data_IF_182007956739
#
_entry.id   IF_182007956739
#
_cell.length_a   1.000
_cell.length_b   1.000
_cell.length_c   1.000
_cell.angle_alpha   90.00
_cell.angle_beta   90.00
_cell.angle_gamma   90.00
#
_symmetry.space_group_name_H-M   'P 1'
#
loop_
_entity.id
_entity.type
_entity.pdbx_description
1 polymer ?
#
# COMPACT_ATOMS: atom_id res chain seq x y z
N UNK A 1 15.76 15.06 19.75
CA UNK A 1 14.27 14.69 18.78
C UNK A 1 13.40 15.76 19.19
N UNK A 2 13.02 16.20 18.00
CA UNK A 2 11.78 17.60 18.30
C UNK A 2 10.61 16.90 18.59
N UNK A 3 10.21 15.89 17.78
CA UNK A 3 8.63 15.27 17.55
C UNK A 3 8.85 13.52 17.92
N UNK A 4 9.02 13.51 19.16
CA UNK A 4 9.19 12.32 19.69
C UNK A 4 7.67 11.64 19.27
N UNK A 5 6.72 11.91 19.75
CA UNK A 5 5.37 11.40 19.32
C UNK A 5 5.38 11.32 17.86
N UNK A 6 5.70 11.63 16.98
CA UNK A 6 5.87 10.89 15.22
C UNK A 6 6.89 10.21 14.87
N UNK A 7 8.07 10.51 15.91
CA UNK A 7 8.71 9.44 15.69
C UNK A 7 9.01 7.92 16.02
N UNK A 8 8.33 8.37 17.28
CA UNK A 8 7.98 6.62 18.44
C UNK A 8 6.66 6.14 17.39
N UNK A 9 5.51 7.08 16.61
CA UNK A 9 4.39 5.96 16.24
C UNK A 9 5.23 5.92 15.11
N UNK A 10 5.96 6.66 14.26
CA UNK A 10 7.29 5.28 13.12
C UNK A 10 7.20 3.88 12.90
N UNK A 11 7.82 3.93 14.50
CA UNK A 11 8.02 2.79 14.77
C UNK A 11 7.40 1.47 15.02
N UNK A 12 5.92 2.15 14.97
CA UNK A 12 4.70 1.37 15.50
C UNK A 12 3.98 1.12 14.04
N UNK A 13 4.14 1.57 13.24
CA UNK A 13 4.01 1.54 11.75
C UNK A 13 4.67 0.88 11.04
N UNK A 14 6.20 1.06 11.09
CA UNK A 14 7.46 -0.14 11.09
C UNK A 14 6.55 -1.67 11.62
N UNK A 15 6.62 -2.01 12.69
CA UNK A 15 6.23 -3.33 13.25
C UNK A 15 4.65 -3.74 13.02
N UNK A 16 3.88 -3.10 13.02
CA UNK A 16 2.81 -2.69 12.04
C UNK A 16 2.67 -4.04 10.55
N UNK A 17 3.63 -2.58 9.66
CA UNK A 17 3.75 -3.36 8.56
C UNK A 17 4.42 -4.46 8.56
N UNK A 18 5.46 -5.28 9.37
CA UNK A 18 5.72 -6.38 9.54
C UNK A 18 5.17 -7.55 9.82
N UNK A 19 4.23 -6.86 10.67
CA UNK A 19 3.30 -8.11 10.97
C UNK A 19 2.45 -8.32 10.01
N UNK A 20 1.97 -7.34 9.43
CA UNK A 20 1.34 -7.50 8.34
C UNK A 20 2.18 -9.00 7.35
N UNK A 21 3.73 -8.29 7.07
CA UNK A 21 4.35 -9.12 5.98
C UNK A 21 4.49 -10.76 6.79
N UNK A 22 4.43 -10.88 7.69
CA UNK A 22 4.50 -12.23 8.45
C UNK A 22 3.63 -13.25 8.35
N UNK A 23 2.18 -12.26 8.66
CA UNK A 23 0.96 -12.93 7.97
C UNK A 23 0.63 -13.25 6.97
N UNK A 24 1.29 -12.56 6.10
CA UNK A 24 1.40 -13.05 4.68
C UNK A 24 2.22 -14.02 4.22
N UNK A 25 3.08 -13.92 4.83
CA UNK A 25 4.03 -15.00 4.42
C UNK A 25 3.97 -16.55 5.45
N UNK A 26 3.48 -16.63 6.54
CA UNK A 26 3.08 -18.12 6.82
C UNK A 26 1.71 -18.18 6.62
N UNK A 27 0.85 -17.43 6.58
CA UNK A 27 -0.97 -17.71 6.28
C UNK A 27 -1.23 -16.91 4.45
N UNK A 28 -0.89 -17.31 3.60
CA UNK A 28 -0.76 -16.29 2.35
C UNK A 28 -2.32 -16.18 2.12
N UNK A 29 -2.98 -17.40 2.11
CA UNK A 29 -4.54 -17.48 2.38
C UNK A 29 -5.16 -17.01 3.02
N UNK A 30 -5.09 -16.70 4.12
CA UNK A 30 -5.79 -15.50 5.07
C UNK A 30 -5.62 -14.36 4.97
N UNK A 31 -4.21 -14.09 4.55
CA UNK A 31 -4.37 -12.36 4.20
C UNK A 31 -4.78 -12.09 3.09
N UNK A 32 -4.91 -12.88 1.78
CA UNK A 32 -5.39 -12.85 0.24
C UNK A 32 -6.98 -12.52 0.81
N UNK A 33 -7.89 -13.17 1.84
CA UNK A 33 -8.92 -13.18 2.26
C UNK A 33 -9.01 -11.49 2.98
N UNK A 34 -8.33 -11.20 3.49
CA UNK A 34 -8.22 -9.95 4.51
C UNK A 34 -8.58 -8.67 3.48
N UNK A 35 -7.26 -8.71 2.51
CA UNK A 35 -7.06 -7.92 1.41
C UNK A 35 -8.49 -8.08 0.33
N UNK A 36 -9.70 -9.01 0.62
CA UNK A 36 -10.65 -9.56 -0.22
C UNK A 36 -10.26 -9.63 -1.63
N UNK A 37 -8.98 -10.50 -1.74
CA UNK A 37 -8.89 -11.08 -3.16
C UNK A 37 -9.73 -12.56 -3.22
N UNK A 38 -10.00 -13.13 -4.39
CA UNK A 38 -10.36 -14.35 -4.06
C UNK A 38 -9.52 -15.67 -3.74
N UNK A 39 -9.65 -16.67 -3.40
CA UNK A 39 -8.51 -17.81 -3.35
C UNK A 39 -8.53 -18.40 -4.20
N UNK A 40 -7.89 -18.87 -5.63
CA UNK A 40 -8.48 -19.48 -7.16
C UNK A 40 -7.86 -20.88 -6.37
N UNK A 41 -9.38 -21.34 -6.79
CA UNK A 41 -9.20 -22.96 -7.26
C UNK A 41 -8.45 -24.09 -8.22
N UNK A 42 -8.00 -23.50 -9.36
CA UNK A 42 -7.16 -23.91 -9.87
C UNK A 42 -5.58 -24.20 -9.07
N UNK A 43 -5.21 -25.83 -8.94
CA UNK A 43 -3.82 -25.74 -8.14
C UNK A 43 -2.91 -24.49 -8.54
N UNK A 44 -2.51 -24.31 -9.83
CA UNK A 44 -1.51 -23.37 -10.19
C UNK A 44 -1.47 -22.30 -10.03
N UNK A 45 -2.58 -22.05 -9.96
CA UNK A 45 -3.05 -20.13 -9.54
C UNK A 45 -2.82 -20.16 -8.32
N UNK A 46 -3.50 -21.20 -7.54
CA UNK A 46 -3.01 -20.79 -6.08
C UNK A 46 -2.07 -21.16 -5.80
N UNK A 47 -0.80 -21.88 -6.17
CA UNK A 47 0.31 -22.17 -5.91
C UNK A 47 1.62 -20.76 -6.02
N UNK A 48 0.58 -19.80 -7.23
CA UNK A 48 1.17 -19.10 -8.22
C UNK A 48 0.79 -17.72 -6.88
N UNK A 49 -0.34 -17.54 -6.85
CA UNK A 49 -0.90 -16.70 -5.70
C UNK A 49 -0.18 -16.55 -4.53
N UNK A 50 0.25 -17.99 -3.27
CA UNK A 50 0.47 -17.61 -2.50
C UNK A 50 2.21 -17.55 -2.21
N UNK A 51 2.93 -18.01 -3.67
CA UNK A 51 4.05 -17.37 -3.85
C UNK A 51 4.30 -15.86 -3.67
N UNK A 52 3.78 -15.32 -4.69
CA UNK A 52 3.25 -13.92 -4.75
C UNK A 52 3.15 -13.55 -3.11
N UNK A 53 1.93 -13.80 -2.51
CA UNK A 53 1.81 -13.04 -1.51
C UNK A 53 3.00 -13.51 0.01
N UNK A 54 3.82 -14.13 -0.77
CA UNK A 54 5.39 -14.52 0.14
C UNK A 54 6.18 -13.38 -0.04
N UNK A 55 6.33 -13.00 -1.36
CA UNK A 55 6.82 -11.51 -1.99
C UNK A 55 6.69 -10.52 -1.21
N UNK A 56 5.50 -10.56 -1.43
CA UNK A 56 4.87 -9.48 -0.34
C UNK A 56 4.92 -9.11 0.35
N UNK A 57 4.91 -10.29 1.31
CA UNK A 57 5.29 -11.08 2.84
C UNK A 57 6.45 -10.25 3.00
N UNK A 58 7.78 -10.80 2.50
CA UNK A 58 9.26 -10.41 2.47
C UNK A 58 9.38 -9.01 2.61
N UNK A 59 8.92 -8.35 2.08
CA UNK A 59 8.79 -7.04 1.52
C UNK A 59 8.40 -6.39 2.35
N UNK A 60 7.49 -6.37 2.90
CA UNK A 60 6.99 -5.71 4.30
C UNK A 60 7.50 -5.67 5.43
N UNK A 61 8.01 -7.01 5.60
CA UNK A 61 9.11 -7.64 6.80
C UNK A 61 10.30 -6.64 6.78
N UNK A 62 10.94 -6.29 5.57
CA UNK A 62 11.99 -5.98 5.22
C UNK A 62 12.06 -4.24 5.19
N UNK A 63 10.84 -3.85 5.02
CA UNK A 63 10.39 -2.44 5.42
C UNK A 63 10.58 -1.53 6.73
N UNK A 64 9.19 -2.79 7.24
CA UNK A 64 9.19 -2.58 8.42
C UNK A 64 10.59 -2.91 9.60
N UNK A 65 11.30 -3.56 9.33
CA UNK A 65 12.43 -3.95 9.78
C UNK A 65 13.62 -2.68 9.43
N UNK A 66 13.68 -1.87 8.06
CA UNK A 66 14.63 -0.75 7.93
C UNK A 66 13.98 0.47 8.69
N UNK A 67 12.88 0.54 9.11
CA UNK A 67 12.15 1.44 9.96
C UNK A 67 12.75 1.49 11.25
N UNK A 68 12.89 0.30 11.84
CA UNK A 68 12.81 -0.11 13.27
C UNK A 68 13.99 -0.12 12.84
N UNK A 69 15.11 -0.34 12.43
CA UNK A 69 16.59 0.54 12.15
C UNK A 69 17.38 1.71 12.80
N UNK A 70 16.27 2.54 11.24
CA UNK A 70 16.47 4.06 11.21
C UNK A 70 15.68 4.53 12.49
N UNK A 71 14.41 4.12 13.04
CA UNK A 71 14.18 4.66 14.62
C UNK A 71 15.26 4.63 15.55
N UNK A 72 16.30 3.19 15.42
CA UNK A 72 17.64 3.19 16.66
C UNK A 72 18.40 4.31 16.21
N UNK A 73 18.94 5.01 15.49
CA UNK A 73 19.41 5.90 14.62
C UNK A 73 18.88 7.43 15.79
N UNK A 74 17.63 7.40 16.03
CA UNK A 74 17.14 8.82 16.34
C UNK A 74 16.99 9.92 15.60
N UNK A 75 17.51 9.68 13.98
CA UNK A 75 17.61 11.11 13.12
C UNK A 75 16.12 11.07 12.28
N UNK A 76 15.38 12.21 12.94
CA UNK A 76 14.14 12.49 12.36
C UNK A 76 13.91 12.58 11.33
N UNK A 77 14.86 13.41 10.56
CA UNK A 77 14.88 13.57 8.80
C UNK A 77 15.35 11.81 8.07
N UNK A 78 15.92 11.47 8.69
CA UNK A 78 16.04 9.78 7.95
C UNK A 78 14.66 9.34 7.73
N UNK A 79 14.33 9.45 9.31
CA UNK A 79 12.77 8.40 9.33
C UNK A 79 11.97 9.55 8.42
N UNK A 80 12.07 10.59 8.30
CA UNK A 80 11.21 11.25 7.00
C UNK A 80 11.26 10.88 6.05
N UNK A 81 12.11 10.92 5.46
CA UNK A 81 12.24 10.29 4.16
C UNK A 81 12.28 9.08 3.77
N UNK A 82 12.29 8.16 4.89
CA UNK A 82 12.38 6.61 5.17
C UNK A 82 10.79 6.58 4.55
N UNK A 83 10.32 7.47 5.44
CA UNK A 83 8.23 6.70 5.43
C UNK A 83 7.70 7.75 4.06
N UNK A 84 7.98 8.83 3.63
CA UNK A 84 8.32 9.43 2.17
C UNK A 84 8.12 8.03 1.02
N UNK A 85 9.24 7.47 1.06
CA UNK A 85 9.26 6.07 -0.17
C UNK A 85 8.10 5.20 0.23
N UNK A 86 8.20 5.37 1.51
CA UNK A 86 7.04 3.86 1.67
C UNK A 86 5.78 3.76 1.14
N UNK A 87 5.44 5.76 1.16
CA UNK A 87 4.20 6.03 0.93
C UNK A 87 3.91 4.99 -0.47
N UNK A 88 5.03 4.78 -1.56
CA UNK A 88 4.74 3.87 -2.98
C UNK A 88 4.11 2.49 -2.85
N UNK A 89 4.38 1.91 -2.05
CA UNK A 89 4.12 0.74 -1.48
C UNK A 89 2.12 0.66 -1.31
N UNK A 90 2.09 1.20 -0.64
CA UNK A 90 0.47 1.04 -0.36
C UNK A 90 -0.45 1.83 -1.61
N UNK A 91 0.35 2.98 -2.25
CA UNK A 91 -0.32 3.59 -3.67
C UNK A 91 -0.51 2.34 -4.59
N UNK A 92 0.52 1.75 -4.85
CA UNK A 92 0.82 0.58 -5.56
C UNK A 92 -0.37 -0.74 -5.29
N UNK A 93 -0.05 -0.77 -4.38
CA UNK A 93 -1.07 -2.30 -3.90
C UNK A 93 -2.68 -1.71 -3.49
N UNK A 94 -3.33 -0.61 -3.82
CA UNK A 94 -4.14 0.25 -3.85
C UNK A 94 -4.32 -0.31 -5.15
N UNK A 95 -3.98 0.52 -6.27
CA UNK A 95 -4.18 0.12 -8.00
C UNK A 95 -4.33 -1.34 -8.12
N UNK A 96 -3.48 -1.94 -7.59
CA UNK A 96 -3.36 -3.31 -8.26
C UNK A 96 -4.83 -4.07 -7.52
N UNK A 97 -5.48 -3.84 -6.37
CA UNK A 97 -6.51 -4.66 -6.31
C UNK A 97 -7.99 -3.58 -6.73
N UNK A 98 -7.96 -2.77 -6.79
CA UNK A 98 -8.73 -2.18 -8.16
C UNK A 98 -8.77 -2.66 -9.60
N UNK A 99 -7.43 -2.68 -9.92
CA UNK A 99 -7.25 -3.65 -11.45
C UNK A 99 -7.87 -5.04 -11.16
N UNK A 100 -7.30 -5.44 -10.10
CA UNK A 100 -7.30 -7.21 -10.24
C UNK A 100 -9.28 -7.63 -9.28
N UNK A 101 -9.47 -6.80 -8.76
CA UNK A 101 -11.08 -7.19 -8.03
C UNK A 101 -11.69 -6.19 -8.13
N UNK A 102 -11.27 -5.46 -8.46
CA UNK A 102 -12.24 -4.23 -8.85
C UNK A 102 -12.83 -3.67 -7.73
N UNK A 103 -11.90 -3.71 -6.32
CA UNK A 103 -12.43 -3.03 -5.33
C UNK A 103 -10.98 -3.23 -4.06
N UNK A 104 -11.23 -2.78 -3.01
CA UNK A 104 -10.01 -3.54 -2.05
C UNK A 104 -8.96 -1.99 -1.63
N UNK A 105 -9.23 -1.16 -2.33
CA UNK A 105 -7.64 -0.34 -2.95
C UNK A 105 -8.11 0.89 -1.80
N UNK A 106 -9.06 1.12 -0.61
CA UNK A 106 -9.58 2.00 0.26
C UNK A 106 -8.34 1.21 1.32
N UNK A 107 -8.64 -0.73 1.82
CA UNK A 107 -7.68 -0.73 3.04
C UNK A 107 -6.36 -0.21 2.56
N UNK A 108 -5.74 0.29 1.46
CA UNK A 108 -4.50 0.72 1.12
C UNK A 108 -4.52 2.32 1.15
N UNK A 109 -5.14 3.06 0.53
CA UNK A 109 -5.23 4.34 0.09
C UNK A 109 -5.48 5.13 1.43
N UNK A 110 -6.01 4.47 2.61
CA UNK A 110 -5.79 4.93 3.93
C UNK A 110 -4.20 5.43 4.59
N UNK A 111 -3.09 4.49 3.64
CA UNK A 111 -2.16 4.93 4.50
C UNK A 111 -1.26 5.81 3.96
N UNK A 112 -1.60 6.23 2.62
CA UNK A 112 -0.31 7.57 2.02
C UNK A 112 -0.88 8.30 2.58
N UNK A 113 -1.68 9.30 3.01
CA UNK A 113 -2.01 10.58 3.73
C UNK A 113 -1.47 10.13 5.40
N UNK A 114 -1.69 9.16 5.52
CA UNK A 114 -0.89 9.06 7.41
C UNK A 114 0.20 8.96 7.14
N UNK A 115 0.88 8.68 6.18
CA UNK A 115 2.74 8.43 5.88
C UNK A 115 2.94 9.85 5.65
N UNK A 116 2.33 10.58 4.47
CA UNK A 116 2.50 11.71 4.64
C UNK A 116 2.16 13.07 5.27
N UNK A 117 1.69 12.69 6.04
CA UNK A 117 1.09 13.38 7.46
C UNK A 117 2.12 13.48 8.53
N UNK A 118 2.99 12.17 8.59
CA UNK A 118 4.14 11.83 10.03
C UNK A 118 5.43 12.54 9.28
N UNK A 119 5.76 11.70 7.79
CA UNK A 119 6.49 12.17 7.06
C UNK A 119 6.79 13.89 7.06
N UNK A 120 6.20 14.76 6.96
CA UNK A 120 5.95 16.17 6.92
C UNK A 120 6.09 16.72 8.18
N UNK A 121 5.30 16.28 9.11
CA UNK A 121 5.81 17.07 10.03
C UNK A 121 6.88 16.74 10.87
N UNK A 122 7.62 15.47 10.73
CA UNK A 122 9.05 14.96 11.02
C UNK A 122 10.28 16.11 10.26
N UNK A 123 9.58 16.39 9.16
CA UNK A 123 10.20 17.91 8.37
C UNK A 123 10.30 18.96 8.86
N UNK A 124 9.39 19.18 9.83
CA UNK A 124 8.77 20.13 10.36
C UNK A 124 7.74 21.27 9.40
N UNK A 125 7.37 20.48 8.78
CA UNK A 125 6.23 21.23 7.85
C UNK A 125 4.91 21.85 8.41
N UNK A 126 4.45 23.03 7.96
CA UNK A 126 3.34 23.76 8.55
C UNK A 126 2.00 22.96 8.31
N UNK A 127 0.89 22.65 9.69
CA UNK A 127 -0.15 21.78 9.30
C UNK A 127 -1.03 22.27 8.00
N UNK A 128 -0.97 23.74 7.64
CA UNK A 128 -1.75 24.00 6.27
C UNK A 128 -0.85 23.04 4.98
N UNK A 129 0.17 22.49 4.82
CA UNK A 129 0.88 22.37 3.77
C UNK A 129 0.44 20.96 3.99
N UNK A 130 0.39 20.15 4.73
CA UNK A 130 0.06 18.72 4.69
C UNK A 130 -1.79 18.49 4.74
N UNK A 131 -2.19 19.27 5.35
CA UNK A 131 -3.94 19.46 4.96
C UNK A 131 -4.06 19.77 3.19
N UNK A 132 -3.62 20.34 3.19
CA UNK A 132 -3.19 20.97 1.26
C UNK A 132 -2.98 19.43 0.78
N UNK A 133 -1.91 19.10 0.76
CA UNK A 133 -1.18 17.94 0.38
C UNK A 133 -2.13 16.35 0.22
N UNK A 134 -2.90 16.23 1.64
CA UNK A 134 -3.49 15.12 1.82
C UNK A 134 -5.39 15.47 1.13
N UNK A 135 -5.79 16.77 0.98
CA UNK A 135 -6.79 17.34 0.19
C UNK A 135 -6.87 16.84 -1.36
N UNK A 136 -5.34 16.96 -1.72
CA UNK A 136 -5.32 16.81 -3.27
C UNK A 136 -5.40 15.43 -3.34
N UNK A 137 -4.65 14.70 -2.55
CA UNK A 137 -4.65 13.30 -2.89
C UNK A 137 -6.00 12.37 -2.92
N UNK A 138 -6.92 12.72 -1.96
CA UNK A 138 -8.41 12.60 -2.59
C UNK A 138 -9.08 12.93 -3.54
N UNK A 139 -8.46 13.66 -4.09
CA UNK A 139 -8.82 14.56 -5.31
C UNK A 139 -8.74 13.80 -6.20
N UNK A 140 -7.18 13.62 -6.52
CA UNK A 140 -6.58 12.73 -7.76
C UNK A 140 -7.15 11.68 -7.75
N UNK A 141 -7.54 10.38 -6.40
CA UNK A 141 -7.85 9.30 -6.42
C UNK A 141 -9.42 9.64 -6.71
N UNK A 142 -10.39 10.35 -6.52
CA UNK A 142 -11.65 10.36 -7.03
C UNK A 142 -11.81 10.87 -8.45
N UNK A 143 -10.59 11.76 -9.08
CA UNK A 143 -10.69 11.85 -10.38
C UNK A 143 -10.21 10.15 -10.85
N UNK A 144 -8.81 9.83 -10.87
CA UNK A 144 -8.71 8.30 -10.66
C UNK A 144 -9.72 7.61 -10.77
N UNK A 145 -10.58 7.23 -9.66
CA UNK A 145 -11.43 6.32 -9.80
C UNK A 145 -12.89 6.72 -11.35
N UNK A 146 -12.85 8.11 -11.05
CA UNK A 146 -14.35 8.10 -11.88
C UNK A 146 -13.57 7.79 -13.56
N UNK A 147 -12.82 8.28 -14.10
CA UNK A 147 -11.76 7.98 -15.13
C UNK A 147 -11.63 6.03 -15.67
N UNK A 148 -11.37 5.61 -14.75
CA UNK A 148 -11.53 4.08 -14.31
C UNK A 148 -12.71 3.68 -14.79
N UNK A 149 -13.58 4.10 -13.99
CA UNK A 149 -14.87 3.56 -13.86
C UNK A 149 -15.27 3.77 -15.30
N UNK A 150 -15.36 4.76 -15.59
CA UNK A 150 -15.58 5.19 -17.61
C UNK A 150 -14.42 4.38 -18.69
N UNK A 151 -13.64 3.70 -18.02
CA UNK A 151 -12.70 3.02 -19.44
C UNK A 151 -13.81 1.54 -18.91
N UNK A 152 -13.94 1.06 -17.57
CA UNK A 152 -14.41 -0.02 -17.15
C UNK A 152 -15.68 -0.34 -18.11
N UNK A 153 -16.60 0.59 -18.63
CA UNK A 153 -17.90 0.44 -19.88
C UNK A 153 -16.50 0.18 -20.98
N UNK A 154 -15.45 0.47 -21.22
CA UNK A 154 -14.69 0.25 -22.83
C UNK A 154 -13.94 -1.13 -22.37
N UNK A 155 -13.58 -1.74 -21.00
CA UNK A 155 -12.96 -2.91 -20.87
C UNK A 155 -13.70 -4.16 -20.93
N UNK A 156 -14.95 -3.92 -20.99
CA UNK A 156 -15.88 -5.02 -21.45
C UNK A 156 -15.87 -5.05 -23.05
N UNK A 157 -15.33 -4.56 -23.63
CA UNK A 157 -14.82 -4.79 -24.69
C UNK A 157 -13.74 -4.77 -25.33
N UNK A 158 -12.53 -4.15 -24.58
CA UNK A 158 -11.10 -4.87 -24.62
C UNK A 158 -10.96 -6.38 -24.19
N UNK A 159 -11.34 -6.54 -23.18
CA UNK A 159 -11.37 -7.51 -22.36
C UNK A 159 -11.89 -9.27 -23.40
N UNK A 160 -12.82 -8.61 -24.41
CA UNK A 160 -13.51 -10.01 -25.27
C UNK A 160 -12.73 -9.74 -26.36
N UNK A 161 -11.74 -8.48 -26.81
CA UNK A 161 -10.77 -8.96 -27.89
C UNK A 161 -9.78 -9.38 -27.12
N UNK A 162 -9.07 -9.41 -25.96
CA UNK A 162 -8.08 -10.07 -25.50
C UNK A 162 -8.30 -11.44 -25.60
N UNK A 163 -9.25 -11.66 -24.72
CA UNK A 163 -10.13 -13.14 -24.94
C UNK A 163 -10.37 -14.06 -26.18
N UNK A 164 -11.00 -13.36 -27.19
CA UNK A 164 -10.62 -13.55 -28.75
C UNK A 164 -9.09 -14.14 -29.16
N UNK A 165 -8.07 -12.95 -29.09
CA UNK A 165 -6.86 -13.23 -29.45
C UNK A 165 -6.01 -14.58 -28.63
N UNK A 166 -6.48 -15.45 -27.58
CA UNK A 166 -5.94 -15.93 -26.60
C UNK A 166 -6.67 -17.57 -26.93
N UNK A 167 -7.30 -18.13 -28.15
CA UNK A 167 -7.93 -19.26 -28.69
C UNK A 167 -6.79 -20.21 -28.55
#
# INVERSE_FOLDING_TARGET
>A
MSHPILFNGSLGLGLFLSSLGLNASFRPNAHLKALEFPIPKDPEAKKFSRALMRIWGIRNISVGLLIALIWSTGDETLMAKALSLTIALPVTDGFVSRILIGGGETQHWVFPPLLAVISAGLFGQSLKAIIEGVSRWFTDIEVWNRSYNYQGLDTNLQLRSIITDIG
#
